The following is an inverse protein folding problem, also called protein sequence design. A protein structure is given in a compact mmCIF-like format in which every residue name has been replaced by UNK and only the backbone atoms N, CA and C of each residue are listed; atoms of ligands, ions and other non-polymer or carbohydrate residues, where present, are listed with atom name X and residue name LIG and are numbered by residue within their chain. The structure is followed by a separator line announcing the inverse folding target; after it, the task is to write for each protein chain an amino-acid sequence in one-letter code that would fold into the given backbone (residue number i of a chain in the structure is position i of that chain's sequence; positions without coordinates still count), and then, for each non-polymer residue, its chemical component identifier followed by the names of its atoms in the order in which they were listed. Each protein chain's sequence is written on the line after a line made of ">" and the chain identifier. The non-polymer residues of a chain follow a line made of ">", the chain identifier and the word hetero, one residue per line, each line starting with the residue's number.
data_IF_920707919994
#
_entry.id   IF_920707919994
#
_cell.length_a   1.000
_cell.length_b   1.000
_cell.length_c   1.000
_cell.angle_alpha   90.00
_cell.angle_beta   90.00
_cell.angle_gamma   90.00
#
_symmetry.space_group_name_H-M   'P 1'
#
loop_
_entity.id
_entity.type
_entity.pdbx_description
1 polymer ?
#
# COMPACT_ATOMS: atom_id res chain seq x y z
N UNK A 1 3.42 23.45 41.20
CA UNK A 1 2.89 24.08 39.90
C UNK A 1 4.10 24.13 38.82
N UNK A 2 4.73 22.44 37.99
CA UNK A 2 4.25 22.02 37.68
C UNK A 2 4.43 22.86 36.18
N UNK A 3 5.21 22.60 34.78
CA UNK A 3 5.58 21.21 34.33
C UNK A 3 6.62 21.86 33.25
N UNK A 4 7.99 21.47 33.81
CA UNK A 4 8.99 21.12 32.09
C UNK A 4 9.49 20.10 31.79
N UNK A 5 9.69 19.91 30.78
CA UNK A 5 11.07 18.88 30.83
C UNK A 5 10.41 17.33 30.50
N UNK A 6 9.90 17.65 29.21
CA UNK A 6 9.48 15.82 28.74
C UNK A 6 10.67 15.92 27.70
N UNK A 7 11.92 16.41 27.38
CA UNK A 7 12.86 15.68 26.73
C UNK A 7 13.67 14.73 26.67
N UNK A 8 12.84 13.09 25.56
CA UNK A 8 12.79 12.37 25.45
C UNK A 8 14.86 11.76 24.92
N UNK A 9 15.44 11.13 25.80
CA UNK A 9 16.56 10.86 25.37
C UNK A 9 17.14 10.46 24.23
N UNK A 10 18.12 11.33 23.51
CA UNK A 10 18.25 10.24 22.55
C UNK A 10 19.83 9.68 23.02
N UNK A 11 19.25 8.35 23.04
CA UNK A 11 20.64 7.53 23.05
C UNK A 11 21.20 7.19 21.84
N UNK A 12 22.63 7.47 21.83
CA UNK A 12 23.29 7.30 20.74
C UNK A 12 23.87 5.99 20.33
N UNK A 13 24.27 5.43 19.05
CA UNK A 13 25.58 3.94 18.39
C UNK A 13 24.85 2.80 18.52
N UNK A 14 24.77 1.82 17.65
CA UNK A 14 25.62 1.52 16.79
C UNK A 14 24.80 0.35 15.38
N UNK A 15 24.87 0.30 14.58
CA UNK A 15 26.21 0.37 13.78
C UNK A 15 25.50 -0.61 12.64
N UNK A 16 26.31 -0.38 10.86
CA UNK A 16 25.73 -0.77 9.76
C UNK A 16 25.26 -2.74 9.95
N UNK A 17 24.00 -3.26 9.52
CA UNK A 17 23.76 -4.03 8.90
C UNK A 17 22.88 -4.07 7.53
N UNK A 18 23.61 -4.53 6.29
CA UNK A 18 23.06 -4.62 5.12
C UNK A 18 22.88 -5.94 4.91
N UNK A 19 21.93 -6.32 4.38
CA UNK A 19 22.08 -8.10 4.34
C UNK A 19 20.70 -8.68 4.99
N UNK A 20 19.61 -9.18 4.36
CA UNK A 20 19.26 -10.50 4.08
C UNK A 20 18.65 -11.19 5.25
N UNK A 21 17.68 -11.65 5.49
CA UNK A 21 17.03 -12.04 6.14
C UNK A 21 15.74 -13.40 5.61
N UNK A 22 16.33 -14.06 5.17
CA UNK A 22 15.62 -15.12 4.92
C UNK A 22 15.22 -15.80 6.12
N UNK A 23 14.19 -16.61 6.27
CA UNK A 23 13.40 -18.04 6.98
C UNK A 23 13.43 -17.63 8.67
N UNK A 24 12.32 -18.10 8.73
CA UNK A 24 11.89 -19.27 9.87
C UNK A 24 10.51 -18.13 10.51
N UNK A 25 9.38 -18.17 11.01
CA UNK A 25 8.58 -18.73 11.61
C UNK A 25 7.32 -19.80 11.26
N UNK A 26 7.57 -20.90 12.50
CA UNK A 26 6.70 -22.23 12.21
C UNK A 26 5.84 -21.60 13.00
N UNK A 27 4.39 -22.02 12.12
CA UNK A 27 3.28 -22.48 12.13
C UNK A 27 2.85 -23.59 11.49
N UNK A 28 2.29 -24.29 12.41
CA UNK A 28 2.17 -25.91 11.33
C UNK A 28 0.43 -26.21 11.47
N UNK A 29 0.04 -25.28 10.75
CA UNK A 29 -1.97 -25.75 10.90
C UNK A 29 -2.16 -25.63 8.94
N UNK A 30 -2.78 -26.53 8.29
CA UNK A 30 -3.11 -26.54 6.98
C UNK A 30 -3.79 -25.57 6.70
N UNK A 31 -3.11 -24.84 5.87
CA UNK A 31 -3.03 -23.97 4.59
C UNK A 31 -2.34 -23.71 4.13
N UNK A 32 -2.96 -23.90 2.82
CA UNK A 32 -1.96 -23.70 1.67
C UNK A 32 -1.48 -22.78 1.50
N UNK A 33 0.04 -22.29 1.51
CA UNK A 33 0.41 -21.05 1.60
C UNK A 33 0.67 -20.68 0.52
N UNK A 34 -0.14 -19.81 -0.08
CA UNK A 34 -0.52 -19.37 -1.63
C UNK A 34 1.42 -18.46 -1.56
N UNK A 35 1.81 -18.72 -2.51
CA UNK A 35 3.44 -17.75 -2.72
C UNK A 35 2.97 -16.42 -2.85
N UNK A 36 3.37 -14.97 -2.44
CA UNK A 36 3.47 -13.73 -2.44
C UNK A 36 3.06 -13.96 -3.62
N UNK A 37 1.47 -13.04 -3.76
CA UNK A 37 1.62 -11.95 -4.85
C UNK A 37 2.14 -10.65 -5.16
N UNK A 38 3.02 -10.00 -6.08
CA UNK A 38 3.28 -8.75 -6.43
C UNK A 38 2.59 -7.93 -7.08
N UNK A 39 2.39 -6.70 -7.09
CA UNK A 39 1.85 -5.45 -7.76
C UNK A 39 3.06 -5.65 -8.83
N UNK A 40 2.82 -5.59 -9.98
CA UNK A 40 3.22 -5.21 -11.41
C UNK A 40 3.97 -4.04 -11.31
N UNK A 41 3.70 -2.97 -10.61
CA UNK A 41 3.67 -1.49 -10.88
C UNK A 41 4.17 -1.30 -10.13
N UNK A 42 3.81 -1.43 -8.26
CA UNK A 42 5.04 -0.97 -7.58
C UNK A 42 5.85 -1.93 -6.41
N UNK A 43 5.94 -3.36 -7.02
CA UNK A 43 6.28 -4.27 -6.90
C UNK A 43 6.18 -4.92 -4.88
N UNK A 44 4.86 -4.45 -4.24
CA UNK A 44 4.53 -4.55 -2.95
C UNK A 44 3.69 -5.68 -2.87
N UNK A 45 3.74 -6.68 -2.17
CA UNK A 45 3.39 -7.85 -1.83
C UNK A 45 1.93 -7.62 -1.41
N UNK A 46 1.18 -8.51 -1.68
CA UNK A 46 -0.19 -8.29 -1.26
C UNK A 46 -0.81 -8.47 0.33
N UNK A 47 0.41 -8.60 1.07
CA UNK A 47 0.49 -8.65 2.54
C UNK A 47 0.30 -7.39 2.99
N UNK A 48 0.77 -6.27 2.03
CA UNK A 48 1.54 -4.79 2.02
C UNK A 48 0.57 -4.03 1.84
N UNK A 49 -0.43 -4.11 1.36
CA UNK A 49 -1.53 -3.67 0.48
C UNK A 49 -2.98 -3.68 0.79
N UNK A 50 -3.80 -2.95 0.65
CA UNK A 50 -5.44 -2.95 1.35
C UNK A 50 -5.60 -4.01 0.45
N UNK A 51 -5.40 -3.97 -0.81
CA UNK A 51 -6.51 -4.93 -2.13
C UNK A 51 -5.38 -5.19 -3.09
N UNK A 52 -5.32 -6.37 -3.31
CA UNK A 52 -4.87 -7.13 -4.83
C UNK A 52 -5.86 -7.59 -6.03
N UNK A 53 -5.56 -7.11 -6.81
CA UNK A 53 -6.51 -7.89 -7.56
C UNK A 53 -5.51 -8.47 -9.10
N UNK A 54 -5.51 -10.03 -8.97
CA UNK A 54 -4.83 -10.51 -9.87
C UNK A 54 -5.83 -11.10 -10.74
N UNK A 55 -4.85 -10.58 -12.29
CA UNK A 55 -5.42 -11.02 -13.88
C UNK A 55 -4.36 -11.77 -14.53
N UNK A 56 -5.10 -11.76 -15.78
CA UNK A 56 -3.54 -13.30 -16.69
C UNK A 56 -2.60 -12.40 -16.81
N UNK A 57 -1.46 -12.46 -16.08
CA UNK A 57 -0.05 -11.83 -16.20
C UNK A 57 0.30 -10.75 -15.44
N UNK A 58 -0.74 -10.20 -15.20
CA UNK A 58 -0.30 -8.51 -14.36
C UNK A 58 -1.61 -8.63 -12.86
N UNK A 59 -0.92 -8.25 -11.95
CA UNK A 59 -1.59 -8.07 -10.95
C UNK A 59 -1.11 -5.75 -10.43
N UNK A 60 -2.29 -5.75 -9.76
CA UNK A 60 -2.62 -4.83 -9.55
C UNK A 60 -2.90 -4.18 -7.84
N UNK A 61 -2.04 -3.23 -7.15
CA UNK A 61 -2.76 -3.06 -6.08
C UNK A 61 -3.68 -2.08 -5.99
N UNK A 62 -4.51 -1.78 -4.78
CA UNK A 62 -5.71 -0.39 -4.90
C UNK A 62 -5.05 0.99 -4.87
N UNK A 63 -3.53 1.13 -4.58
CA UNK A 63 -2.87 2.34 -4.52
C UNK A 63 -2.70 2.76 -5.98
N UNK A 64 -1.59 1.91 -6.85
CA UNK A 64 -1.88 1.96 -7.88
C UNK A 64 -2.61 2.12 -8.71
N UNK A 65 -3.98 1.42 -8.65
CA UNK A 65 -5.04 1.70 -9.28
C UNK A 65 -5.80 2.61 -9.48
N UNK A 66 -5.86 3.98 -7.72
CA UNK A 66 -6.16 5.23 -7.52
C UNK A 66 -4.86 5.94 -8.25
N UNK A 67 -3.52 5.83 -8.72
CA UNK A 67 -2.77 6.43 -9.02
C UNK A 67 -3.23 6.69 -10.77
N UNK A 68 -3.39 5.38 -11.59
CA UNK A 68 -3.81 5.15 -12.69
C UNK A 68 -5.28 5.79 -12.82
N UNK A 69 -6.40 5.79 -12.29
CA UNK A 69 -7.69 6.68 -12.54
C UNK A 69 -7.63 8.16 -12.00
N UNK A 70 -5.93 8.47 -11.43
CA UNK A 70 -6.24 10.11 -11.28
C UNK A 70 -5.54 10.51 -12.17
N UNK A 71 -4.71 9.92 -13.31
CA UNK A 71 -4.15 10.11 -14.25
C UNK A 71 -4.85 10.38 -15.00
N UNK A 72 -5.57 9.11 -15.37
CA UNK A 72 -6.61 9.13 -16.73
C UNK A 72 -7.56 10.16 -16.48
N UNK A 73 -7.93 10.67 -15.27
CA UNK A 73 -9.14 12.12 -15.52
C UNK A 73 -8.44 13.27 -15.38
N UNK A 74 -6.90 13.20 -15.06
CA UNK A 74 -6.32 14.45 -15.85
C UNK A 74 -5.91 14.47 -16.53
N UNK A 75 -5.46 13.43 -17.87
CA UNK A 75 -4.52 13.59 -18.96
C UNK A 75 -5.70 13.26 -20.09
N UNK A 76 -6.64 12.93 -20.10
CA UNK A 76 -7.16 12.29 -21.28
C UNK A 76 -9.15 11.88 -21.05
N UNK A 77 -10.00 13.05 -21.42
CA UNK A 77 -11.18 12.62 -21.50
C UNK A 77 -12.34 12.02 -20.66
N UNK A 78 -13.06 13.08 -19.76
CA UNK A 78 -14.27 13.14 -19.43
C UNK A 78 -14.94 12.06 -19.10
N UNK A 79 -14.90 11.67 -17.80
CA UNK A 79 -15.20 10.07 -17.45
C UNK A 79 -17.14 9.96 -17.72
N UNK A 80 -17.97 9.04 -18.58
CA UNK A 80 -19.24 9.27 -18.40
C UNK A 80 -20.02 9.96 -16.95
N UNK A 81 -20.62 10.97 -17.35
CA UNK A 81 -21.83 11.26 -16.46
C UNK A 81 -21.75 10.37 -15.05
N UNK A 82 -22.24 9.25 -14.87
CA UNK A 82 -21.78 7.59 -14.70
C UNK A 82 -20.66 7.38 -13.63
N UNK A 83 -19.63 7.86 -14.13
CA UNK A 83 -18.40 7.34 -13.72
C UNK A 83 -17.73 8.73 -12.88
N UNK A 84 -17.94 9.82 -13.42
CA UNK A 84 -17.99 10.80 -12.57
C UNK A 84 -18.64 10.93 -11.20
N UNK A 85 -20.09 10.22 -11.47
CA UNK A 85 -20.90 10.57 -10.73
C UNK A 85 -19.98 9.03 -9.46
N UNK A 86 -19.82 8.73 -9.33
CA UNK A 86 -19.30 7.55 -8.88
C UNK A 86 -17.51 8.10 -8.15
N UNK A 87 -17.29 8.66 -9.04
CA UNK A 87 -15.79 9.12 -8.27
C UNK A 87 -15.91 10.44 -7.72
N UNK A 88 -17.27 11.17 -7.95
CA UNK A 88 -17.65 12.48 -7.07
C UNK A 88 -18.14 11.67 -5.08
N UNK A 89 -18.42 10.60 -5.55
CA UNK A 89 -19.11 10.11 -3.88
C UNK A 89 -17.65 9.27 -3.45
N UNK A 90 -16.78 8.97 -3.84
CA UNK A 90 -15.42 8.43 -3.50
C UNK A 90 -14.50 9.57 -2.72
N UNK A 91 -14.49 10.76 -3.72
CA UNK A 91 -13.19 11.54 -3.36
C UNK A 91 -14.43 13.28 -3.06
N UNK A 92 -15.70 13.13 -3.32
CA UNK A 92 -16.00 14.20 -3.05
C UNK A 92 -16.85 14.34 -1.35
N UNK A 93 -15.58 15.00 -0.52
CA UNK A 93 -16.54 15.54 0.52
C UNK A 93 -15.52 15.57 1.62
N UNK A 94 -13.97 16.58 1.26
CA UNK A 94 -13.25 17.23 2.93
C UNK A 94 -13.96 18.32 2.46
N UNK A 95 -15.34 18.72 3.11
CA UNK A 95 -15.48 20.11 4.17
C UNK A 95 -15.39 19.86 5.16
#
# INVERSE_FOLDING_TARGET
>A
MSNDDKIVSLGKKRSEHEHQKEEACQHEENTVAEEPVYCSFCGRPNNQVVKMVKGPGVNICSECTMIAVQYLILNDQMPSAEAQSILDAFWGKCK
#
